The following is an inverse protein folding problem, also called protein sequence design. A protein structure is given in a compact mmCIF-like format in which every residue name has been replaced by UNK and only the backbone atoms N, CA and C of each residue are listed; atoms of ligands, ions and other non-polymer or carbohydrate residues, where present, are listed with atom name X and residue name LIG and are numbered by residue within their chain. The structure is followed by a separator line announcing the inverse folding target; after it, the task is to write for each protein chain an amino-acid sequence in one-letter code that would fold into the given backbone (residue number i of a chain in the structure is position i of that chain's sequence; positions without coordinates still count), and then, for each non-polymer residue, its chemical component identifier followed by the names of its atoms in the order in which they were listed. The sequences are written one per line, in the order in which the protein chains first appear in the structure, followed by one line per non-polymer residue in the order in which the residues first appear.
data_IF_983080931937
#
_entry.id   IF_983080931937
#
_cell.length_a   1.000
_cell.length_b   1.000
_cell.length_c   1.000
_cell.angle_alpha   90.00
_cell.angle_beta   90.00
_cell.angle_gamma   90.00
#
_symmetry.space_group_name_H-M   'P 1'
#
loop_
_entity.id
_entity.type
_entity.pdbx_description
1 polymer ?
#
# COMPACT_ATOMS: atom_id res chain seq x y z
N UNK A 1 -5.64 15.73 2.20
CA UNK A 1 -4.34 15.66 1.57
C UNK A 1 -3.07 15.74 2.11
N UNK A 2 -2.89 14.34 1.87
CA UNK A 2 -1.35 14.29 2.26
C UNK A 2 -0.11 14.83 1.52
N UNK A 3 0.18 14.79 0.23
CA UNK A 3 0.66 15.31 -0.81
C UNK A 3 -0.06 15.23 -2.18
N UNK A 4 0.96 15.91 -3.27
CA UNK A 4 0.00 15.73 -4.55
C UNK A 4 -0.37 14.15 -5.30
N UNK A 5 -2.10 14.57 -5.10
CA UNK A 5 -2.77 13.10 -5.96
C UNK A 5 -2.66 11.55 -4.48
N UNK A 6 -2.12 12.19 -3.31
CA UNK A 6 -2.44 11.15 -1.92
C UNK A 6 -3.36 12.12 -0.95
N UNK A 7 -4.49 10.95 -1.40
CA UNK A 7 -5.64 11.22 -0.11
C UNK A 7 -4.87 10.71 1.66
N UNK A 8 -6.19 10.65 2.29
CA UNK A 8 -6.18 10.14 3.74
C UNK A 8 -7.98 10.35 3.98
N UNK A 9 -8.48 9.52 3.85
CA UNK A 9 -9.92 9.50 4.77
C UNK A 9 -9.73 8.78 5.91
N UNK A 10 -10.37 8.97 6.55
CA UNK A 10 -11.22 8.54 7.31
C UNK A 10 -12.57 7.99 7.80
N UNK A 11 -12.66 6.56 7.79
CA UNK A 11 -14.03 6.16 7.77
C UNK A 11 -14.61 5.40 8.54
N UNK A 12 -16.01 6.03 9.17
CA UNK A 12 -16.90 5.30 9.97
C UNK A 12 -16.78 3.91 10.09
N UNK A 13 -16.07 3.37 10.71
CA UNK A 13 -16.30 1.57 10.29
C UNK A 13 -16.18 0.84 11.59
N UNK A 14 -16.47 1.01 12.55
CA UNK A 14 -16.20 0.56 13.48
C UNK A 14 -16.14 -0.99 14.46
N UNK A 15 -16.87 -1.66 13.26
CA UNK A 15 -16.52 -2.84 13.56
C UNK A 15 -15.05 -3.80 12.48
N UNK A 16 -15.21 -3.00 11.65
CA UNK A 16 -13.32 -3.06 11.14
C UNK A 16 -12.52 -2.59 12.26
N UNK A 17 -12.67 -1.16 12.39
CA UNK A 17 -11.69 -0.84 13.01
C UNK A 17 -11.22 -1.85 14.44
N UNK A 18 -12.58 -2.25 14.87
CA UNK A 18 -11.94 -2.94 16.18
C UNK A 18 -11.27 -4.35 16.15
N UNK A 19 -11.17 -4.95 14.76
CA UNK A 19 -10.75 -6.46 14.33
C UNK A 19 -9.33 -6.27 13.19
N UNK A 20 -9.54 -5.20 12.50
CA UNK A 20 -7.86 -5.00 12.13
C UNK A 20 -6.71 -4.87 12.39
N UNK A 21 -5.57 -5.59 12.15
CA UNK A 21 -4.51 -5.89 12.28
C UNK A 21 -3.66 -6.10 11.31
N UNK A 22 -2.18 -5.16 11.71
CA UNK A 22 -1.46 -4.79 10.71
C UNK A 22 -1.17 -5.06 9.26
N UNK A 23 -0.95 -4.80 8.26
CA UNK A 23 -1.02 -5.89 7.13
C UNK A 23 -2.66 -6.00 6.30
N UNK A 24 -3.12 -6.18 7.06
CA UNK A 24 -4.37 -6.23 6.81
C UNK A 24 -4.84 -4.92 5.64
N UNK A 25 -6.13 -5.55 5.18
CA UNK A 25 -6.98 -4.59 3.83
C UNK A 25 -7.95 -4.55 4.31
N UNK A 26 -8.70 -3.71 3.42
CA UNK A 26 -10.49 -3.80 2.88
C UNK A 26 -10.27 -3.64 1.14
N UNK A 27 -11.92 -4.03 1.06
CA UNK A 27 -12.10 -3.82 -0.37
C UNK A 27 -13.47 -2.51 -0.43
N UNK A 28 -13.00 -1.55 -0.86
CA UNK A 28 -14.39 -0.54 -1.02
C UNK A 28 -15.24 -1.01 -2.39
N UNK A 29 -16.35 -0.35 -2.23
CA UNK A 29 -16.52 0.07 -4.09
C UNK A 29 -18.15 1.15 -3.49
N UNK A 30 -17.20 2.36 -4.47
CA UNK A 30 -18.06 3.94 -4.08
C UNK A 30 -19.24 3.38 -4.62
N UNK A 31 -19.72 3.71 -4.97
CA UNK A 31 -21.45 3.63 -6.04
C UNK A 31 -21.64 2.22 -6.47
N UNK A 32 -22.99 2.05 -7.39
CA UNK A 32 -23.29 1.19 -7.96
C UNK A 32 -22.68 1.25 -9.07
N UNK A 33 -21.91 1.79 -10.19
CA UNK A 33 -21.13 2.09 -11.10
C UNK A 33 -19.38 1.65 -10.69
N UNK A 34 -19.28 2.06 -9.81
CA UNK A 34 -17.93 1.65 -8.66
C UNK A 34 -17.11 0.53 -9.14
N UNK A 35 -16.35 0.20 -9.10
CA UNK A 35 -15.56 -1.03 -9.41
C UNK A 35 -14.82 -1.53 -7.56
N UNK A 36 -14.81 -2.42 -7.60
CA UNK A 36 -14.26 -3.14 -6.09
C UNK A 36 -12.86 -3.12 -6.23
N UNK A 37 -12.18 -1.90 -5.33
CA UNK A 37 -10.41 -2.62 -4.93
C UNK A 37 -10.14 -2.14 -3.58
N UNK A 38 -9.17 -2.93 -3.51
CA UNK A 38 -8.62 -3.56 -2.23
C UNK A 38 -7.48 -2.46 -1.83
N UNK A 39 -7.65 -1.75 -0.55
CA UNK A 39 -6.88 -0.63 -0.06
C UNK A 39 -6.40 -0.98 1.16
N UNK A 40 -5.08 -1.16 1.57
CA UNK A 40 -4.36 -1.88 2.96
C UNK A 40 -4.92 -0.21 4.23
N UNK A 41 -5.35 -1.29 4.94
CA UNK A 41 -5.71 -0.10 6.30
C UNK A 41 -4.18 0.52 6.90
N UNK A 42 -4.03 1.67 6.70
CA UNK A 42 -2.69 2.27 6.64
C UNK A 42 -3.09 3.02 8.77
N UNK A 43 -4.42 3.02 9.13
CA UNK A 43 -4.12 3.12 10.69
C UNK A 43 -6.01 2.46 10.68
N UNK A 44 -6.12 2.43 12.48
CA UNK A 44 -6.92 2.23 13.15
C UNK A 44 -7.24 3.23 14.54
N UNK A 45 -8.41 3.78 14.98
CA UNK A 45 -8.64 4.42 16.21
C UNK A 45 -10.20 3.31 16.62
N UNK A 46 -9.73 1.98 16.99
CA UNK A 46 -11.26 1.01 17.46
C UNK A 46 -11.67 2.22 18.23
N UNK A 47 -11.56 3.09 19.58
CA UNK A 47 -12.21 3.75 20.28
C UNK A 47 -13.13 4.50 19.77
N UNK A 48 -12.92 5.35 18.45
CA UNK A 48 -13.49 6.04 17.72
C UNK A 48 -14.17 5.49 16.53
N UNK A 49 -13.96 4.21 16.59
CA UNK A 49 -14.72 3.32 14.91
C UNK A 49 -14.12 3.71 13.91
N UNK A 50 -13.00 4.80 13.90
CA UNK A 50 -12.56 4.93 12.71
C UNK A 50 -11.38 3.47 12.31
N UNK A 51 -11.28 3.91 10.71
CA UNK A 51 -10.40 3.00 10.11
C UNK A 51 -9.85 4.28 8.93
N UNK A 52 -8.45 3.97 9.23
CA UNK A 52 -7.95 5.20 8.03
C UNK A 52 -7.24 4.06 7.08
N UNK A 53 -7.79 4.47 5.95
CA UNK A 53 -7.25 4.78 4.35
C UNK A 53 -6.31 5.57 4.32
N UNK A 54 -4.94 5.38 3.04
CA UNK A 54 -4.83 5.81 2.39
C UNK A 54 -3.77 5.64 1.07
N UNK A 55 -4.48 6.23 0.14
CA UNK A 55 -4.49 6.24 -1.39
C UNK A 55 -4.13 7.20 -2.71
N UNK A 56 -3.59 6.48 -3.93
CA UNK A 56 -3.39 7.50 -4.28
C UNK A 56 -4.30 7.59 -5.33
N UNK A 57 -4.92 9.07 -6.22
CA UNK A 57 -5.74 9.04 -7.09
C UNK A 57 -5.21 8.85 -8.68
N UNK A 58 -4.64 7.51 -8.79
CA UNK A 58 -4.30 6.90 -9.94
C UNK A 58 -5.04 6.33 -11.20
N UNK A 59 -6.08 5.97 -11.35
CA UNK A 59 -7.32 5.24 -12.10
C UNK A 59 -8.88 5.73 -11.57
N UNK A 60 -9.71 5.38 -12.61
CA UNK A 60 -10.95 5.89 -12.49
C UNK A 60 -11.50 5.65 -10.93
N UNK A 61 -11.37 4.59 -10.58
CA UNK A 61 -11.88 4.17 -9.43
C UNK A 61 -11.43 4.99 -8.11
N UNK A 62 -9.48 5.38 -7.80
CA UNK A 62 -9.45 5.75 -7.18
C UNK A 62 -9.67 7.62 -6.76
N UNK A 63 -10.07 8.05 -8.21
CA UNK A 63 -10.00 9.76 -8.62
C UNK A 63 -11.98 9.56 -8.47
N UNK A 64 -12.85 8.66 -8.07
CA UNK A 64 -14.31 8.11 -7.38
C UNK A 64 -13.87 8.60 -6.10
N UNK A 65 -13.59 7.58 -5.61
CA UNK A 65 -13.00 8.09 -4.19
C UNK A 65 -12.30 9.14 -3.58
N UNK A 66 -11.51 9.47 -4.18
CA UNK A 66 -10.90 11.00 -4.03
C UNK A 66 -12.20 12.36 -4.15
N UNK A 67 -13.23 12.41 -4.91
CA UNK A 67 -14.29 13.07 -5.24
C UNK A 67 -15.16 13.32 -4.18
N UNK A 68 -14.99 12.51 -3.12
CA UNK A 68 -16.64 12.17 -1.76
C UNK A 68 -15.45 13.26 -1.45
N UNK A 69 -16.77 13.73 -0.44
CA UNK A 69 -15.99 14.77 0.78
C UNK A 69 -16.62 14.61 2.01
N UNK A 70 -16.48 14.81 3.13
CA UNK A 70 -16.72 15.16 4.02
C UNK A 70 -18.29 14.85 4.62
N UNK A 71 -18.71 13.20 4.93
CA UNK A 71 -20.01 13.07 5.48
C UNK A 71 -21.10 12.57 4.20
N UNK A 72 -20.05 12.39 2.95
CA UNK A 72 -20.57 11.39 1.87
C UNK A 72 -20.24 10.03 2.05
N UNK A 73 -21.04 9.27 1.67
CA UNK A 73 -21.06 7.58 1.77
C UNK A 73 -20.19 6.45 0.61
N UNK A 74 -19.64 5.63 1.24
CA UNK A 74 -19.01 4.37 0.43
C UNK A 74 -20.19 3.15 0.39
N UNK A 75 -20.73 3.01 -1.14
CA UNK A 75 -21.24 1.93 -1.26
C UNK A 75 -21.00 0.46 -0.20
N UNK A 76 -19.97 0.22 -0.50
CA UNK A 76 -19.66 -1.37 0.06
C UNK A 76 -18.08 -1.21 0.79
N UNK A 77 -17.95 -1.90 2.09
CA UNK A 77 -16.52 -1.61 2.89
C UNK A 77 -16.86 -3.33 3.50
N UNK A 78 -15.68 -4.14 3.02
CA UNK A 78 -15.73 -5.56 3.53
C UNK A 78 -14.09 -5.87 3.90
N UNK A 79 -14.14 -5.59 5.02
CA UNK A 79 -12.78 -6.22 5.86
C UNK A 79 -13.13 -6.62 7.36
N UNK A 80 -11.75 -6.65 8.30
CA UNK A 80 -10.87 -6.97 7.67
C UNK A 80 -10.46 -7.80 6.71
N UNK A 81 -9.45 -8.09 5.94
CA UNK A 81 -8.91 -8.93 4.72
C UNK A 81 -7.39 -9.27 4.86
N UNK A 82 -7.05 -10.65 4.50
CA UNK A 82 -6.08 -10.78 4.09
C UNK A 82 -5.49 -11.50 5.23
N UNK A 83 -4.01 -12.13 5.84
CA UNK A 83 -3.46 -12.32 6.53
C UNK A 83 -3.16 -10.91 7.36
N UNK A 84 -2.84 -11.15 8.54
CA UNK A 84 -2.38 -9.94 9.36
C UNK A 84 -0.78 -10.38 9.14
N UNK A 85 0.24 -8.62 9.27
CA UNK A 85 1.44 -9.15 9.63
C UNK A 85 1.65 -10.12 10.52
N UNK A 86 3.06 -11.20 10.69
CA UNK A 86 3.55 -12.04 11.55
C UNK A 86 4.60 -10.69 12.44
N UNK A 87 4.16 -10.60 13.50
CA UNK A 87 4.81 -10.01 14.37
C UNK A 87 5.53 -10.61 15.89
N UNK A 88 6.19 -10.74 16.02
CA UNK A 88 7.69 -10.41 17.35
C UNK A 88 8.59 -10.42 17.23
N UNK A 89 9.57 -10.76 18.40
CA UNK A 89 11.02 -10.12 18.09
C UNK A 89 11.69 -10.97 17.58
N UNK A 90 12.10 -10.29 16.37
CA UNK A 90 13.24 -10.20 15.60
C UNK A 90 14.69 -10.53 15.81
N UNK A 91 14.88 -9.06 16.68
CA UNK A 91 15.67 -8.12 16.50
C UNK A 91 15.78 -7.00 15.86
N UNK A 92 16.91 -6.83 15.29
CA UNK A 92 16.81 -5.27 14.10
C UNK A 92 16.26 -5.95 12.90
N UNK A 93 14.82 -5.22 12.41
CA UNK A 93 14.47 -5.35 11.64
C UNK A 93 14.57 -3.42 10.65
N UNK A 94 14.05 -3.64 9.33
CA UNK A 94 14.10 -3.06 8.59
C UNK A 94 12.67 -2.96 7.99
N UNK A 95 12.23 -1.65 7.54
CA UNK A 95 10.88 -1.83 7.29
C UNK A 95 11.32 0.00 5.99
N UNK A 96 10.26 -0.99 5.04
CA UNK A 96 10.98 0.22 3.61
C UNK A 96 9.08 0.03 3.22
N UNK A 97 9.19 1.59 2.74
CA UNK A 97 8.23 2.13 1.77
C UNK A 97 8.40 3.07 0.83
N UNK A 98 7.68 2.55 -0.33
CA UNK A 98 7.72 3.64 -1.52
C UNK A 98 7.11 4.50 -1.80
N UNK A 99 6.78 5.41 -1.70
CA UNK A 99 5.54 6.42 -2.55
C UNK A 99 4.46 6.00 -1.31
N UNK A 100 3.27 5.42 -1.84
CA UNK A 100 1.84 5.21 -1.24
C UNK A 100 1.84 4.24 -0.25
N UNK A 101 2.93 3.39 -0.04
CA UNK A 101 3.73 2.02 0.82
C UNK A 101 3.99 2.54 1.71
N UNK A 102 4.31 3.76 2.00
CA UNK A 102 4.79 3.88 3.18
C UNK A 102 3.36 4.41 4.40
N UNK A 103 2.17 4.72 4.53
CA UNK A 103 1.10 4.75 5.19
C UNK A 103 1.25 2.87 5.17
N UNK A 104 1.20 2.19 4.19
CA UNK A 104 1.07 0.78 4.41
C UNK A 104 2.05 0.11 5.37
N UNK A 105 2.99 0.47 5.05
CA UNK A 105 4.25 -0.44 6.31
C UNK A 105 3.90 0.65 7.29
N UNK A 106 4.03 1.50 7.80
CA UNK A 106 3.72 2.43 8.93
C UNK A 106 3.04 1.00 10.55
N UNK A 107 2.17 0.70 9.93
CA UNK A 107 1.02 0.01 11.18
C UNK A 107 1.90 -1.02 11.77
N UNK A 108 2.68 -1.85 10.69
CA UNK A 108 3.77 -2.83 10.88
C UNK A 108 5.03 -2.81 11.47
N UNK A 109 5.70 -1.54 11.39
CA UNK A 109 6.92 -0.69 12.14
C UNK A 109 6.29 -0.25 13.17
N UNK A 110 5.35 0.12 13.66
CA UNK A 110 4.85 0.61 14.76
C UNK A 110 4.37 -1.02 15.58
N UNK A 111 3.88 -1.69 15.28
CA UNK A 111 3.48 -3.22 15.77
C UNK A 111 5.00 -3.97 16.04
N UNK A 112 5.91 -3.83 15.26
CA UNK A 112 7.55 -4.00 15.04
C UNK A 112 7.85 -3.63 16.46
N UNK A 113 7.88 -2.32 16.52
CA UNK A 113 8.62 -1.36 17.56
C UNK A 113 7.88 -1.94 18.74
N UNK A 114 6.82 -2.09 19.12
CA UNK A 114 5.83 -2.28 19.99
C UNK A 114 6.61 -3.83 20.65
N UNK A 115 6.96 -4.90 19.69
CA UNK A 115 7.31 -6.27 20.15
C UNK A 115 8.54 -6.20 20.77
N UNK A 116 9.55 -5.06 20.51
CA UNK A 116 10.46 -4.70 21.53
C UNK A 116 11.89 -5.03 20.61
N UNK A 117 11.59 -4.58 19.06
CA UNK A 117 12.82 -4.69 17.85
C UNK A 117 13.23 -3.38 17.88
N UNK A 118 14.37 -3.84 17.21
CA UNK A 118 15.22 -2.06 16.79
C UNK A 118 14.76 -1.78 15.22
N UNK A 119 14.11 -1.06 15.02
CA UNK A 119 13.37 -0.29 13.78
C UNK A 119 14.07 0.30 13.05
N UNK A 120 14.89 0.10 11.77
CA UNK A 120 15.28 1.35 10.84
C UNK A 120 14.26 0.94 9.85
N UNK A 121 13.22 2.52 9.20
CA UNK A 121 12.52 2.44 8.94
C UNK A 121 13.16 3.22 7.34
N UNK A 122 13.32 3.03 6.33
CA UNK A 122 13.84 3.33 5.14
C UNK A 122 12.43 3.56 4.37
N UNK A 123 12.50 5.16 4.02
CA UNK A 123 11.15 5.47 2.64
C UNK A 123 11.82 6.27 1.78
N UNK A 124 11.11 5.47 0.14
CA UNK A 124 11.86 6.01 -0.61
C UNK A 124 10.54 6.92 -1.43
N UNK A 125 10.97 8.26 -2.23
CA UNK A 125 10.01 9.07 -2.90
C UNK A 125 10.56 9.13 -4.42
N UNK A 126 9.94 9.86 -5.41
CA UNK A 126 10.41 10.50 -6.30
C UNK A 126 10.86 11.60 -6.11
N UNK A 127 10.75 12.38 -5.37
CA UNK A 127 11.44 13.82 -5.48
C UNK A 127 10.83 14.59 -3.61
N UNK A 128 11.59 15.50 -2.95
CA UNK A 128 10.72 15.92 -1.79
C UNK A 128 9.11 16.30 -1.74
N UNK A 129 8.53 17.01 -2.52
CA UNK A 129 6.94 17.30 -2.68
C UNK A 129 6.31 16.03 -2.46
N UNK A 130 6.67 14.65 -2.90
CA UNK A 130 5.64 13.52 -2.45
C UNK A 130 6.27 12.76 -1.31
N UNK A 131 7.01 13.33 -0.48
CA UNK A 131 7.30 12.89 0.79
C UNK A 131 6.16 12.98 1.93
N UNK A 132 5.66 12.16 2.50
CA UNK A 132 4.59 12.06 3.07
C UNK A 132 4.86 10.91 4.34
N UNK A 133 4.30 11.22 5.49
CA UNK A 133 4.04 10.63 6.73
C UNK A 133 5.88 10.87 7.05
N UNK A 134 6.85 11.33 7.07
CA UNK A 134 8.01 11.02 7.59
C UNK A 134 8.26 11.03 9.37
N UNK A 135 7.31 12.19 9.85
CA UNK A 135 7.27 12.21 11.31
C UNK A 135 6.75 10.89 11.85
N UNK A 136 5.52 10.65 10.91
CA UNK A 136 4.74 9.41 11.82
C UNK A 136 6.01 8.31 11.63
N UNK A 137 6.48 7.95 10.64
CA UNK A 137 7.53 6.82 10.74
C UNK A 137 8.32 7.30 11.63
N UNK A 138 9.10 8.18 11.81
CA UNK A 138 9.99 8.58 12.74
C UNK A 138 9.89 7.71 14.40
N UNK A 139 8.70 8.30 14.50
CA UNK A 139 8.08 8.35 15.83
C UNK A 139 8.03 6.40 16.37
N UNK A 140 7.83 5.97 15.15
CA UNK A 140 7.87 4.00 15.41
C UNK A 140 9.41 3.97 15.21
N UNK A 141 10.37 4.34 14.49
CA UNK A 141 11.73 4.25 14.52
C UNK A 141 12.94 4.73 15.21
N UNK A 142 13.70 3.74 15.41
CA UNK A 142 14.87 4.29 15.89
C UNK A 142 15.90 4.67 15.22
N UNK A 143 15.67 4.42 13.96
CA UNK A 143 16.56 5.30 12.88
C UNK A 143 15.34 5.19 11.73
N UNK A 144 15.09 6.71 10.88
CA UNK A 144 14.55 6.70 9.44
C UNK A 144 15.37 7.54 8.62
N UNK A 145 15.11 6.74 7.59
CA UNK A 145 16.45 6.54 6.28
C UNK A 145 15.55 7.31 5.03
N UNK A 146 15.03 8.95 4.94
CA UNK A 146 14.41 8.99 3.56
C UNK A 146 15.31 9.36 2.52
N UNK A 147 14.72 8.83 1.96
CA UNK A 147 15.88 8.75 0.03
C UNK A 147 14.89 9.65 -1.04
N UNK A 148 15.48 10.33 -1.72
CA UNK A 148 14.68 10.76 -3.11
C UNK A 148 15.51 10.12 -4.64
N UNK A 149 14.64 9.82 -5.78
CA UNK A 149 15.50 9.35 -6.17
C UNK A 149 16.32 10.76 -6.70
N UNK A 150 15.58 11.93 -6.91
CA UNK A 150 16.33 13.01 -7.66
C UNK A 150 17.09 13.34 -6.52
N UNK A 151 17.10 13.64 -5.82
CA UNK A 151 18.55 14.05 -4.69
C UNK A 151 17.75 15.12 -3.95
N UNK A 152 15.98 15.59 -4.19
CA UNK A 152 15.62 16.40 -3.47
C UNK A 152 15.82 17.24 -2.74
N UNK A 153 15.99 15.71 -1.44
CA UNK A 153 15.15 16.05 0.04
C UNK A 153 17.22 15.95 0.58
N UNK A 154 17.89 16.07 -0.17
CA UNK A 154 19.58 15.99 0.01
C UNK A 154 20.26 14.38 0.42
N UNK A 155 19.39 13.55 0.41
CA UNK A 155 19.67 11.98 0.31
C UNK A 155 19.15 11.34 -1.22
N UNK A 156 19.77 11.53 -2.34
CA UNK A 156 19.83 10.42 -3.71
C UNK A 156 19.82 9.11 -3.24
N UNK A 157 18.84 8.50 -4.30
CA UNK A 157 19.13 7.12 -4.60
C UNK A 157 18.23 6.36 -4.13
N UNK A 158 17.46 5.17 -4.35
CA UNK A 158 16.77 4.36 -4.31
C UNK A 158 16.94 3.37 -3.18
N UNK A 159 15.66 2.87 -2.33
CA UNK A 159 15.62 2.81 -0.91
C UNK A 159 16.58 0.96 -1.30
N UNK A 160 17.01 0.65 -1.93
CA UNK A 160 17.42 -0.51 -2.33
C UNK A 160 19.14 0.13 -1.83
N UNK A 161 19.59 1.45 -2.35
CA UNK A 161 20.50 2.01 -2.21
C UNK A 161 21.35 1.91 -0.55
N UNK A 162 20.12 2.63 0.34
CA UNK A 162 19.77 2.77 1.68
C UNK A 162 20.10 1.87 2.15
N UNK A 163 18.92 0.54 1.96
CA UNK A 163 19.59 -0.85 2.77
C UNK A 163 20.64 -1.09 2.41
N UNK A 164 21.32 -1.43 1.40
CA UNK A 164 22.68 -1.58 1.12
C UNK A 164 23.44 -0.63 1.97
N UNK A 165 23.63 0.24 2.45
CA UNK A 165 24.02 1.48 2.91
C UNK A 165 24.18 0.66 5.09
N UNK A 166 22.98 0.51 4.84
CA UNK A 166 22.72 -0.51 6.29
C UNK A 166 23.27 -1.55 6.08
N UNK A 167 23.20 -2.77 5.81
CA UNK A 167 24.14 -3.91 5.75
C UNK A 167 25.69 -3.19 5.57
N UNK A 168 25.65 -2.43 4.99
CA UNK A 168 27.61 -2.54 4.53
C UNK A 168 28.57 -1.64 5.72
N UNK A 169 27.63 -0.72 6.33
CA UNK A 169 27.84 -0.56 8.26
C UNK A 169 28.26 -1.38 8.72
N UNK A 170 27.89 -2.54 8.50
CA UNK A 170 27.67 -3.89 9.64
C UNK A 170 26.68 -4.17 10.63
N UNK A 171 25.59 -3.06 10.17
CA UNK A 171 24.09 -3.51 10.95
C UNK A 171 23.60 -4.63 10.72
N UNK A 172 23.85 -5.78 11.68
CA UNK A 172 22.89 -6.68 11.73
C UNK A 172 21.45 -6.86 11.43
N UNK A 173 21.08 -6.69 10.24
CA UNK A 173 19.49 -7.01 9.81
C UNK A 173 18.92 -8.34 9.99
N UNK A 174 18.56 -8.71 11.06
CA UNK A 174 17.41 -9.81 10.73
C UNK A 174 16.25 -9.85 10.29
N UNK A 175 15.48 -9.16 9.70
CA UNK A 175 14.21 -9.18 8.84
C UNK A 175 14.41 -7.74 8.07
N UNK A 176 13.39 -7.92 7.28
CA UNK A 176 13.30 -6.84 6.50
C UNK A 176 11.17 -7.22 5.64
N UNK A 177 10.66 -6.17 6.11
CA UNK A 177 9.71 -5.37 5.53
C UNK A 177 9.63 -4.82 4.37
N UNK A 178 8.38 -4.87 3.48
CA UNK A 178 8.74 -3.99 2.27
C UNK A 178 7.65 -3.64 1.53
N UNK A 179 7.02 -2.62 1.65
CA UNK A 179 5.48 -2.39 0.83
C UNK A 179 5.94 -1.53 -0.19
N UNK A 180 5.30 -1.48 -1.19
CA UNK A 180 5.69 -0.39 -2.93
C UNK A 180 5.36 -1.09 -3.87
N UNK A 181 5.87 -0.51 -5.14
CA UNK A 181 5.62 -0.37 -6.43
C UNK A 181 6.58 -1.85 -6.36
N UNK A 182 5.51 -3.39 -7.06
CA UNK A 182 6.70 -4.39 -7.51
C UNK A 182 7.55 -4.54 -7.98
N UNK A 183 8.29 -3.28 -8.78
CA UNK A 183 9.89 -3.45 -9.26
C UNK A 183 10.43 -3.35 -7.74
N UNK A 184 10.17 -2.55 -7.13
CA UNK A 184 10.66 -1.87 -5.64
C UNK A 184 11.03 -3.34 -4.79
N UNK A 185 10.10 -4.03 -4.82
CA UNK A 185 10.28 -5.40 -3.59
C UNK A 185 10.71 -6.28 -4.41
N UNK A 186 10.89 -6.31 -5.76
CA UNK A 186 11.52 -7.56 -6.50
C UNK A 186 13.13 -6.65 -6.22
N UNK A 187 13.45 -5.56 -6.16
CA UNK A 187 14.59 -5.24 -6.24
C UNK A 187 15.20 -5.38 -5.01
N UNK A 188 14.61 -5.34 -3.66
CA UNK A 188 14.33 -5.27 -2.27
C UNK A 188 14.75 -6.86 -2.18
N UNK A 189 14.05 -7.33 -2.86
CA UNK A 189 14.51 -8.74 -2.23
C UNK A 189 16.02 -9.93 -2.58
N UNK A 190 16.44 -9.37 -3.80
CA UNK A 190 17.15 -9.47 -4.76
C UNK A 190 18.41 -8.80 -3.92
N UNK A 191 18.42 -8.04 -3.07
CA UNK A 191 19.61 -7.35 -2.17
C UNK A 191 19.59 -8.27 -0.78
N UNK A 192 18.75 -8.67 -0.55
CA UNK A 192 18.89 -9.41 0.71
C UNK A 192 18.67 -10.83 0.52
N UNK A 193 18.90 -11.40 -0.29
CA UNK A 193 18.75 -12.94 -1.05
C UNK A 193 20.52 -13.37 -0.87
N UNK A 194 21.62 -12.73 -1.31
CA UNK A 194 22.91 -13.27 -1.23
C UNK A 194 23.31 -13.01 0.56
N UNK A 195 22.30 -12.20 1.37
CA UNK A 195 22.87 -12.12 2.88
C UNK A 195 21.71 -13.31 3.30
N UNK A 196 21.16 -13.87 2.81
CA UNK A 196 20.06 -14.99 3.90
C UNK A 196 19.06 -14.34 4.39
N UNK A 197 18.66 -12.80 4.37
CA UNK A 197 17.98 -11.78 5.35
C UNK A 197 16.50 -12.14 5.17
N UNK A 198 16.06 -12.49 6.04
CA UNK A 198 13.91 -13.07 5.61
C UNK A 198 13.51 -11.67 5.28
N UNK A 199 12.66 -11.73 4.09
CA UNK A 199 12.42 -10.78 3.63
C UNK A 199 10.75 -10.96 3.27
N UNK A 200 10.31 -10.25 4.00
CA UNK A 200 8.60 -9.86 3.61
C UNK A 200 8.10 -8.84 2.58
N UNK A 201 7.71 -8.93 1.61
CA UNK A 201 6.91 -8.52 0.69
C UNK A 201 5.56 -8.32 0.85
N UNK A 202 4.68 -7.23 0.67
CA UNK A 202 3.31 -6.89 0.27
C UNK A 202 2.77 -7.08 -0.63
N UNK A 203 2.39 -7.79 -1.23
CA UNK A 203 2.05 -7.93 -2.52
C UNK A 203 0.34 -7.15 -3.04
N UNK A 204 0.44 -6.68 -3.99
CA UNK A 204 -0.45 -5.66 -4.59
C UNK A 204 -1.47 -6.12 -6.13
N UNK A 205 -1.58 -7.75 -6.18
CA UNK A 205 -1.99 -7.82 -7.37
C UNK A 205 -3.38 -7.42 -7.34
N UNK A 206 -4.31 -7.36 -8.91
CA UNK A 206 -5.54 -7.22 -8.91
C UNK A 206 -6.24 -7.98 -8.04
N UNK A 207 -7.62 -7.58 -7.50
CA UNK A 207 -8.34 -8.34 -6.46
C UNK A 207 -9.58 -7.68 -6.85
N UNK A 208 -10.41 -8.79 -6.93
CA UNK A 208 -11.89 -8.47 -7.40
C UNK A 208 -13.14 -9.01 -5.88
N UNK A 209 -12.89 -10.05 -6.07
CA UNK A 209 -13.41 -10.18 -4.30
C UNK A 209 -12.94 -10.52 -3.25
N UNK A 210 -11.85 -10.49 -3.22
CA UNK A 210 -10.89 -11.03 -2.07
C UNK A 210 -11.64 -12.02 -1.25
N UNK A 211 -12.25 -12.70 -1.30
CA UNK A 211 -12.86 -13.93 -0.44
C UNK A 211 -11.92 -15.54 -1.01
N UNK A 212 -10.99 -15.27 -1.84
CA UNK A 212 -10.44 -16.59 -2.26
C UNK A 212 -11.16 -17.64 -3.54
N UNK A 213 -12.33 -16.44 -3.90
CA UNK A 213 -13.22 -17.56 -4.97
C UNK A 213 -12.64 -17.46 -5.88
N UNK A 214 -12.72 -16.35 -6.65
CA UNK A 214 -12.44 -15.49 -7.93
C UNK A 214 -10.64 -16.26 -8.85
N UNK A 215 -10.06 -16.16 -7.63
CA UNK A 215 -8.92 -16.82 -8.47
C UNK A 215 -7.69 -15.06 -8.74
N UNK A 216 -8.40 -14.24 -9.51
CA UNK A 216 -8.14 -12.95 -9.78
C UNK A 216 -6.50 -12.25 -9.14
N UNK A 217 -6.67 -12.57 -8.10
CA UNK A 217 -5.81 -12.13 -7.19
C UNK A 217 -4.29 -13.52 -7.03
N UNK A 218 -4.31 -14.23 -7.53
CA UNK A 218 -3.52 -15.32 -7.87
C UNK A 218 -1.77 -14.60 -7.76
N UNK A 219 -1.10 -15.23 -7.43
CA UNK A 219 0.57 -14.85 -7.21
C UNK A 219 1.29 -16.56 -7.46
N UNK A 220 2.62 -16.57 -7.67
CA UNK A 220 3.11 -17.92 -7.68
C UNK A 220 4.08 -17.35 -6.44
N UNK A 221 4.31 -18.51 -6.26
CA UNK A 221 5.55 -18.58 -4.43
C UNK A 221 5.70 -19.82 -4.47
N UNK A 222 7.01 -20.00 -4.48
CA UNK A 222 7.85 -21.00 -4.10
C UNK A 222 7.42 -22.38 -5.23
N UNK A 223 6.61 -22.21 -6.23
CA UNK A 223 6.88 -22.43 -7.61
C UNK A 223 5.01 -23.21 -7.10
N UNK A 224 4.58 -22.49 -5.97
CA UNK A 224 3.23 -22.70 -6.00
C UNK A 224 2.33 -21.52 -5.75
N UNK A 225 0.82 -21.74 -6.82
CA UNK A 225 -0.15 -20.35 -6.71
C UNK A 225 -0.69 -20.28 -5.66
N UNK A 226 -0.89 -19.37 -5.05
CA UNK A 226 -1.38 -18.58 -3.90
C UNK A 226 -2.46 -17.47 -4.42
N UNK A 227 -3.45 -17.07 -3.18
CA UNK A 227 -4.46 -16.62 -3.51
C UNK A 227 -3.85 -15.21 -2.84
N UNK A 228 -3.24 -14.36 -3.24
CA UNK A 228 -3.20 -13.07 -1.77
C UNK A 228 -3.74 -12.54 -1.56
N UNK A 229 -5.45 -12.44 -1.69
CA UNK A 229 -6.89 -11.84 -0.84
C UNK A 229 -6.42 -13.29 0.32
N UNK A 230 -6.75 -13.95 0.45
CA UNK A 230 -6.24 -15.23 1.36
C UNK A 230 -4.93 -15.49 2.21
N UNK A 231 -4.48 -16.01 1.22
CA UNK A 231 -3.15 -16.77 1.32
C UNK A 231 -1.98 -15.75 2.20
N UNK A 232 -2.19 -14.18 1.30
CA UNK A 232 -1.45 -13.08 1.87
C UNK A 232 -2.11 -12.05 2.68
N UNK A 233 -1.92 -10.55 2.66
CA UNK A 233 -0.90 -10.35 1.13
C UNK A 233 0.54 -10.51 1.56
N UNK A 234 1.06 -10.42 2.47
CA UNK A 234 2.34 -10.40 2.53
C UNK A 234 2.80 -12.52 2.29
N UNK A 235 4.56 -12.55 1.79
CA UNK A 235 4.34 -13.65 0.94
C UNK A 235 6.17 -13.06 1.18
N UNK A 236 7.11 -14.22 1.10
CA UNK A 236 8.48 -14.41 1.42
C UNK A 236 9.01 -13.86 -0.06
N UNK A 237 9.44 -12.60 -0.18
CA UNK A 237 9.81 -12.40 -1.19
C UNK A 237 11.01 -12.88 -2.30
N UNK A 238 11.78 -13.78 -1.50
CA UNK A 238 13.02 -14.87 -2.31
C UNK A 238 12.47 -15.60 -2.99
N UNK A 239 11.03 -16.04 -3.29
CA UNK A 239 10.49 -17.05 -3.40
C UNK A 239 8.88 -16.62 -4.64
N UNK A 240 8.96 -15.06 -4.38
CA UNK A 240 7.97 -14.68 -5.66
C UNK A 240 8.53 -14.67 -6.84
N UNK A 241 7.60 -15.28 -7.93
CA UNK A 241 7.97 -14.66 -9.55
C UNK A 241 7.23 -13.46 -9.71
N UNK A 242 8.05 -12.39 -8.85
CA UNK A 242 7.67 -11.02 -9.77
C UNK A 242 7.27 -10.94 -11.08
N UNK A 243 8.70 -11.77 -12.08
CA UNK A 243 7.46 -10.82 -13.71
C UNK A 243 6.72 -11.15 -14.19
N UNK A 244 6.04 -12.79 -13.28
CA UNK A 244 4.51 -12.96 -13.71
C UNK A 244 3.43 -12.02 -13.16
N UNK A 245 3.97 -11.44 -11.99
CA UNK A 245 2.90 -10.81 -10.77
C UNK A 245 3.04 -9.51 -11.84
N UNK A 246 3.89 -8.98 -12.76
CA UNK A 246 4.24 -7.99 -13.40
C UNK A 246 3.62 -7.84 -14.51
N UNK A 247 3.79 -9.11 -15.54
CA UNK A 247 2.78 -9.50 -16.68
C UNK A 247 1.83 -9.44 -16.33
N UNK A 248 1.06 -10.05 -15.32
CA UNK A 248 -0.79 -9.84 -14.89
C UNK A 248 -1.00 -9.00 -14.54
N UNK A 249 -0.39 -8.07 -13.70
CA UNK A 249 -0.95 -6.34 -13.73
C UNK A 249 -0.80 -5.86 -14.81
N UNK A 250 -0.05 -6.38 -15.91
CA UNK A 250 -0.62 -5.34 -17.27
C UNK A 250 -1.53 -5.66 -18.45
N UNK A 251 -2.63 -6.64 -17.77
CA UNK A 251 -3.31 -7.10 -18.15
C UNK A 251 -4.34 -6.45 -19.01
N UNK A 252 -4.43 -5.35 -17.89
CA UNK A 252 -5.63 -4.59 -18.61
C UNK A 252 -5.59 -2.82 -18.25
N UNK A 253 -4.15 -3.00 -18.59
CA UNK A 253 -3.98 -1.06 -18.83
C UNK A 253 -4.39 -0.73 -20.06
N UNK A 254 -4.71 -1.18 -21.13
CA UNK A 254 -5.61 -0.49 -22.17
C UNK A 254 -7.07 0.27 -21.66
N UNK A 255 -7.83 -1.21 -21.06
CA UNK A 255 -9.06 -1.11 -20.46
C UNK A 255 -9.12 0.20 -19.44
N UNK A 256 -8.12 0.22 -18.59
CA UNK A 256 -8.15 0.88 -17.29
C UNK A 256 -7.47 2.37 -18.29
N UNK A 257 -6.82 2.93 -18.83
CA UNK A 257 -6.71 3.82 -19.39
C UNK A 257 -7.55 4.65 -20.26
N UNK A 258 -8.14 3.38 -20.77
CA UNK A 258 -9.94 4.36 -21.53
C UNK A 258 -10.73 4.60 -20.65
N UNK A 259 -10.96 3.58 -20.00
CA UNK A 259 -12.31 4.11 -18.90
C UNK A 259 -11.48 5.11 -17.48
N UNK A 260 -10.44 5.36 -17.36
CA UNK A 260 -9.68 6.95 -16.81
C UNK A 260 -9.94 7.91 -17.62
N UNK A 261 -9.91 8.05 -19.01
CA UNK A 261 -10.21 9.05 -20.61
C UNK A 261 -11.63 9.01 -20.34
N UNK A 262 -12.52 8.01 -20.26
CA UNK A 262 -13.85 8.47 -20.07
C UNK A 262 -14.54 9.31 -18.81
N UNK A 263 -14.49 8.75 -17.93
CA UNK A 263 -14.04 9.30 -16.74
C UNK A 263 -14.01 10.74 -16.46
N UNK A 264 -12.65 11.20 -17.29
CA UNK A 264 -12.04 12.76 -17.07
C UNK A 264 -12.84 13.63 -18.07
N UNK A 265 -13.18 12.66 -19.07
CA UNK A 265 -14.23 13.52 -20.17
C UNK A 265 -15.41 13.53 -19.65
N UNK A 266 -15.98 13.14 -19.19
CA UNK A 266 -17.97 13.17 -18.20
C UNK A 266 -17.66 14.04 -17.47
N UNK A 267 -16.43 14.46 -16.58
CA UNK A 267 -16.36 15.38 -15.65
C UNK A 267 -16.18 16.54 -15.90
N UNK A 268 -15.29 16.51 -16.97
CA UNK A 268 -14.84 18.20 -17.49
C UNK A 268 -15.92 18.52 -17.95
N UNK A 269 -17.08 17.73 -18.71
CA UNK A 269 -18.09 18.38 -19.34
C UNK A 269 -19.18 19.08 -18.20
N UNK A 270 -19.22 18.05 -17.50
CA UNK A 270 -20.50 18.39 -16.04
C UNK A 270 -20.09 19.90 -15.42
N UNK A 271 -18.61 20.41 -15.09
CA UNK A 271 -18.50 21.62 -14.66
C UNK A 271 -19.05 22.43 -15.52
N UNK A 272 -19.58 22.92 -16.92
CA UNK A 272 -20.07 23.72 -17.46
C UNK A 272 -21.67 24.06 -16.84
N UNK A 273 -22.20 23.31 -15.96
CA UNK A 273 -23.78 23.26 -15.77
C UNK A 273 -23.73 23.22 -13.81
N UNK A 274 -23.36 23.92 -13.72
CA UNK A 274 -23.80 25.05 -12.30
C UNK A 274 -25.39 25.01 -12.22
N UNK A 275 -26.27 23.91 -11.44
CA UNK A 275 -27.85 23.93 -11.60
C UNK A 275 -28.04 22.83 -11.29
N UNK A 276 -29.17 22.66 -9.77
CA UNK A 276 -29.72 21.67 -9.78
C UNK A 276 -30.82 21.31 -10.37
N UNK A 277 -30.74 20.25 -11.20
CA UNK A 277 -31.65 19.60 -11.82
C UNK A 277 -30.96 17.84 -12.34
N UNK A 278 -31.97 16.88 -11.75
CA UNK A 278 -32.07 15.55 -11.78
C UNK A 278 -32.57 15.55 -13.40
N UNK A 279 -31.57 15.27 -14.00
CA UNK A 279 -31.15 14.40 -15.26
C UNK A 279 -31.70 12.41 -15.46
N UNK A 280 -33.32 12.47 -15.65
CA UNK A 280 -33.48 11.44 -15.43
C UNK A 280 -33.51 10.90 -17.07
N UNK A 281 -32.55 9.44 -17.12
CA UNK A 281 -32.97 9.12 -18.58
C UNK A 281 -32.23 7.68 -18.28
#
# INVERSE_FOLDING_TARGET
MLSPGIKRFDLDAAEIARKALPGQFVVLRVNEEGERIPLTVADTMPEKGILVIVFQEAGKSTKLLGSLSEGDSILDLIGPLGRPSHIEKFGTVVCIGGGVGTPEIFPVARALKQAGNKVISIIGFRNKDLILMADEMKSVSDELIVSTDDGSNGTKGFVTDMLKKVIDRGEKVDHVFVVGPVIMMKMVSKVTEPYKIPTVVSLNPIMLDATGMCGVCRVEVGGETKLACVDGPEFDGHKVDFDLLMARLRTYLPEEKRSLELFETAHSIGGCCGGKGACHA
#
